data_IF_465836742307
#
_entry.id   IF_465836742307
#
_cell.length_a   1.000
_cell.length_b   1.000
_cell.length_c   1.000
_cell.angle_alpha   90.00
_cell.angle_beta   90.00
_cell.angle_gamma   90.00
#
_symmetry.space_group_name_H-M   'P 1'
#
loop_
_entity.id
_entity.type
_entity.pdbx_description
1 polymer ?
#
# COMPACT_ATOMS: atom_id res chain seq x y z
N UNK A 1 64.12 48.61 5.70
CA UNK A 1 63.74 49.62 5.85
C UNK A 1 62.25 49.52 4.67
N UNK A 2 61.21 48.13 5.05
CA UNK A 2 60.00 48.24 5.96
C UNK A 2 58.83 48.75 4.56
N UNK A 3 57.84 48.48 4.19
CA UNK A 3 56.66 47.95 4.87
C UNK A 3 55.78 47.12 3.88
N UNK A 4 55.23 46.12 4.20
CA UNK A 4 53.87 45.55 4.02
C UNK A 4 52.55 46.06 2.96
N UNK A 5 52.01 45.76 2.80
CA UNK A 5 50.80 44.62 3.16
C UNK A 5 49.58 43.86 2.19
N UNK A 6 49.59 42.95 2.24
CA UNK A 6 47.85 42.88 1.85
C UNK A 6 48.12 41.83 0.35
N UNK A 7 48.02 40.91 0.41
CA UNK A 7 47.63 39.59 -0.20
C UNK A 7 46.15 39.45 0.61
N UNK A 8 44.83 39.87 -0.13
CA UNK A 8 43.55 39.15 0.03
C UNK A 8 43.91 37.43 -0.54
N UNK A 9 43.72 36.67 1.03
CA UNK A 9 43.34 35.46 0.79
C UNK A 9 41.74 34.95 1.18
N UNK A 10 40.93 34.83 0.33
CA UNK A 10 39.51 34.40 0.34
C UNK A 10 39.57 33.39 1.60
N UNK A 11 39.53 33.37 2.64
CA UNK A 11 38.77 32.57 3.78
C UNK A 11 37.62 31.93 3.27
N UNK A 12 37.99 30.26 3.86
CA UNK A 12 37.25 29.52 3.32
C UNK A 12 36.10 29.34 4.57
N UNK A 13 34.72 29.69 4.83
CA UNK A 13 34.07 29.49 5.69
C UNK A 13 33.96 28.32 6.04
N UNK A 14 34.42 27.35 7.31
CA UNK A 14 33.97 26.37 7.83
C UNK A 14 32.55 26.28 8.32
N UNK A 15 31.93 25.33 8.50
CA UNK A 15 30.24 24.82 8.86
C UNK A 15 29.30 25.57 7.62
N UNK A 16 28.74 24.27 7.08
CA UNK A 16 27.15 24.23 7.07
C UNK A 16 27.40 22.57 6.78
N UNK A 17 27.05 21.98 7.87
CA UNK A 17 26.82 20.58 8.06
C UNK A 17 25.76 19.86 7.29
N UNK A 18 25.95 19.50 6.20
CA UNK A 18 24.87 18.45 5.83
C UNK A 18 24.19 17.48 6.43
N UNK A 19 22.79 17.34 6.74
CA UNK A 19 22.65 16.88 7.40
C UNK A 19 22.38 15.30 6.58
N UNK A 20 23.45 14.45 6.64
CA UNK A 20 23.52 13.02 6.24
C UNK A 20 22.80 12.08 6.70
N UNK A 21 21.79 11.62 6.53
CA UNK A 21 20.67 10.51 6.96
C UNK A 21 21.63 9.21 6.52
N UNK A 22 22.34 8.93 6.99
CA UNK A 22 23.79 7.95 6.86
C UNK A 22 23.16 6.66 7.52
N UNK A 23 22.18 5.72 7.09
CA UNK A 23 21.90 4.67 7.28
C UNK A 23 23.37 3.73 7.70
N UNK A 24 23.61 4.25 9.21
CA UNK A 24 25.29 3.68 9.41
C UNK A 24 24.99 1.88 9.80
N UNK A 25 25.29 1.09 9.12
CA UNK A 25 25.21 -0.36 9.22
C UNK A 25 26.29 -1.01 9.72
N UNK A 26 25.76 -0.90 11.58
CA UNK A 26 26.62 -1.08 12.59
C UNK A 26 26.58 -3.10 12.32
N UNK A 27 27.96 -3.61 12.40
CA UNK A 27 27.91 -5.32 12.36
C UNK A 27 28.53 -5.36 13.73
N UNK A 28 27.33 -5.82 14.04
CA UNK A 28 27.09 -6.28 15.73
C UNK A 28 27.83 -7.74 15.86
N UNK A 29 28.73 -8.24 16.32
CA UNK A 29 29.73 -9.08 16.46
C UNK A 29 28.64 -10.53 17.50
N UNK A 30 29.30 -11.48 16.41
CA UNK A 30 28.56 -12.88 16.47
C UNK A 30 28.29 -13.08 18.20
N UNK A 31 27.95 -13.37 18.86
CA UNK A 31 27.98 -14.29 20.27
C UNK A 31 27.03 -15.59 20.33
N UNK A 32 27.64 -16.78 21.01
CA UNK A 32 27.17 -18.16 20.24
C UNK A 32 25.91 -18.63 21.13
N UNK A 33 25.26 -19.02 20.40
CA UNK A 33 23.67 -19.83 20.60
C UNK A 33 23.83 -20.95 21.27
N UNK A 34 23.27 -20.45 22.40
CA UNK A 34 22.89 -21.85 23.19
C UNK A 34 21.65 -22.89 22.90
N UNK A 35 21.79 -24.06 22.24
CA UNK A 35 21.06 -24.51 21.86
C UNK A 35 19.51 -24.81 22.66
N UNK A 36 18.62 -24.23 22.16
CA UNK A 36 16.84 -24.66 22.55
C UNK A 36 16.08 -25.03 21.27
N UNK A 37 15.62 -26.32 21.30
CA UNK A 37 14.46 -26.47 20.13
C UNK A 37 14.24 -25.88 19.04
N UNK A 38 12.83 -26.74 18.75
CA UNK A 38 12.73 -25.48 17.55
C UNK A 38 11.73 -24.37 17.75
N UNK A 39 12.79 -23.61 18.92
CA UNK A 39 12.67 -22.01 19.05
C UNK A 39 12.29 -21.48 18.11
N UNK A 40 11.21 -20.41 18.07
CA UNK A 40 10.73 -19.23 17.22
C UNK A 40 11.97 -18.58 17.17
N UNK A 41 11.96 -18.01 15.46
CA UNK A 41 13.06 -17.49 15.00
C UNK A 41 12.45 -15.64 15.37
N UNK A 42 12.45 -15.47 16.19
CA UNK A 42 12.09 -14.04 16.93
C UNK A 42 13.09 -13.20 15.50
N UNK A 43 12.05 -13.05 14.90
CA UNK A 43 12.70 -11.29 14.11
C UNK A 43 12.92 -10.23 14.69
N UNK A 44 14.24 -10.12 14.57
CA UNK A 44 15.11 -9.14 15.90
C UNK A 44 14.30 -7.74 15.72
N UNK A 45 13.51 -6.93 15.73
CA UNK A 45 13.30 -5.43 15.50
C UNK A 45 14.57 -4.99 15.45
N UNK A 46 14.72 -4.11 14.51
CA UNK A 46 15.67 -2.95 14.42
C UNK A 46 15.15 -2.19 14.11
N UNK A 47 15.29 -0.62 15.24
CA UNK A 47 14.77 0.70 15.63
C UNK A 47 15.43 1.49 14.20
N UNK A 48 14.27 2.21 13.63
CA UNK A 48 14.37 3.40 12.91
C UNK A 48 15.19 4.17 13.80
N UNK A 49 15.38 4.92 13.52
CA UNK A 49 16.28 6.08 13.82
C UNK A 49 15.75 7.23 15.05
N UNK A 50 14.08 6.77 15.51
CA UNK A 50 13.92 7.34 16.41
C UNK A 50 13.50 5.99 17.38
N UNK A 51 14.02 5.92 18.72
CA UNK A 51 13.34 5.19 19.79
C UNK A 51 11.89 4.36 19.94
N UNK A 52 11.33 3.64 18.85
CA UNK A 52 9.84 3.55 19.81
C UNK A 52 9.88 1.77 19.50
N UNK A 53 9.41 1.01 20.17
CA UNK A 53 9.11 -1.06 20.23
C UNK A 53 8.28 -1.05 19.37
N UNK A 54 8.16 -1.64 18.12
CA UNK A 54 7.33 -1.66 17.91
C UNK A 54 6.51 -3.43 18.39
N UNK A 55 4.90 -3.93 18.44
CA UNK A 55 4.45 -4.97 18.55
C UNK A 55 4.50 -6.20 17.51
N UNK A 56 4.58 -6.76 18.59
CA UNK A 56 6.00 -8.42 17.91
C UNK A 56 4.90 -9.83 17.61
N UNK A 57 3.80 -9.30 18.03
CA UNK A 57 2.37 -10.39 18.06
C UNK A 57 2.09 -10.50 16.84
N UNK A 58 1.95 -12.12 16.84
CA UNK A 58 1.52 -12.94 15.22
C UNK A 58 0.20 -12.33 14.80
N UNK A 59 0.37 -11.60 14.13
CA UNK A 59 -1.46 -11.49 13.59
C UNK A 59 -2.56 -12.61 13.24
N UNK A 60 -1.76 -13.63 13.23
CA UNK A 60 -2.65 -15.20 12.80
C UNK A 60 -2.76 -15.84 13.46
N UNK A 61 -3.89 -16.49 13.82
CA UNK A 61 -4.36 -17.82 14.60
C UNK A 61 -4.24 -19.20 13.81
N UNK A 62 -4.13 -19.02 12.65
CA UNK A 62 -4.06 -20.42 11.48
C UNK A 62 -2.47 -20.49 11.86
N UNK A 63 -2.09 -21.97 12.28
CA UNK A 63 -0.55 -22.67 12.67
C UNK A 63 0.17 -22.21 11.18
N UNK A 64 -0.30 -22.41 10.21
CA UNK A 64 1.05 -22.24 9.42
C UNK A 64 0.53 -20.90 8.50
N UNK A 65 -0.37 -20.08 8.53
CA UNK A 65 -0.06 -18.50 8.84
C UNK A 65 0.97 -18.24 9.90
N UNK A 66 0.76 -18.29 11.03
CA UNK A 66 1.73 -18.31 11.56
C UNK A 66 3.17 -18.38 11.51
N UNK A 67 3.60 -19.35 11.37
CA UNK A 67 4.32 -20.00 10.73
C UNK A 67 5.40 -19.05 9.44
N UNK A 68 4.46 -18.15 8.39
CA UNK A 68 4.96 -18.09 7.32
C UNK A 68 4.78 -16.81 7.93
N UNK A 69 4.41 -16.18 8.63
CA UNK A 69 4.19 -14.57 8.98
C UNK A 69 5.79 -14.00 9.93
N UNK A 70 5.84 -15.42 10.79
CA UNK A 70 7.10 -15.41 11.21
C UNK A 70 8.29 -15.60 10.03
N UNK A 71 8.35 -16.64 9.25
CA UNK A 71 9.19 -16.57 8.25
C UNK A 71 9.66 -15.17 7.91
N UNK A 72 8.44 -14.15 7.54
CA UNK A 72 8.73 -12.81 6.90
C UNK A 72 9.31 -12.05 7.72
N UNK A 73 8.75 -12.21 9.13
CA UNK A 73 9.12 -10.74 10.07
C UNK A 73 7.47 -10.03 10.12
N UNK A 74 6.55 -10.26 9.24
CA UNK A 74 5.50 -9.65 9.56
C UNK A 74 4.55 -10.26 10.88
N UNK A 75 4.75 -8.37 11.90
CA UNK A 75 3.81 -8.62 12.81
C UNK A 75 2.08 -7.74 12.39
N UNK A 76 1.74 -7.89 13.70
CA UNK A 76 0.45 -6.98 13.89
C UNK A 76 1.02 -5.30 13.86
N UNK A 77 2.25 -5.34 14.59
CA UNK A 77 2.89 -3.73 14.52
C UNK A 77 3.32 -3.76 12.47
N UNK A 78 3.85 -4.32 12.19
CA UNK A 78 4.35 -4.37 10.67
C UNK A 78 3.48 -3.79 9.88
N UNK A 79 2.08 -4.36 10.30
CA UNK A 79 0.99 -3.49 9.04
C UNK A 79 0.75 -2.38 9.35
N UNK A 80 1.00 -1.72 10.81
CA UNK A 80 1.44 0.11 10.34
C UNK A 80 2.26 0.37 10.24
N UNK A 81 3.34 -0.27 10.78
CA UNK A 81 4.89 0.74 10.70
C UNK A 81 5.71 -0.60 10.17
N UNK A 82 6.15 -0.22 8.95
CA UNK A 82 7.22 -1.48 7.84
C UNK A 82 8.50 -1.15 8.98
N UNK A 83 9.21 -2.43 9.13
CA UNK A 83 10.63 -2.66 9.26
C UNK A 83 11.44 -3.10 8.09
N UNK A 84 12.68 -2.78 8.31
CA UNK A 84 13.91 -3.14 7.35
C UNK A 84 13.91 -4.76 7.10
N UNK A 85 13.59 -5.15 8.11
CA UNK A 85 13.88 -6.87 8.06
C UNK A 85 12.16 -7.07 7.43
N UNK A 86 11.34 -7.09 7.33
CA UNK A 86 9.83 -6.93 6.84
C UNK A 86 10.28 -6.99 5.21
N UNK A 87 10.64 -5.45 4.94
CA UNK A 87 11.03 -5.38 3.88
C UNK A 87 11.85 -5.97 2.99
N UNK A 88 12.54 -6.75 3.37
CA UNK A 88 13.89 -7.36 2.90
C UNK A 88 13.52 -8.66 2.73
N UNK A 89 12.81 -9.43 3.61
CA UNK A 89 12.48 -10.80 3.89
C UNK A 89 11.34 -11.15 2.48
N UNK A 90 10.47 -9.83 2.70
CA UNK A 90 9.19 -10.19 1.37
C UNK A 90 9.68 -9.10 0.54
N UNK A 91 10.74 -8.85 0.43
CA UNK A 91 11.55 -8.61 -0.90
C UNK A 91 12.35 -9.94 -1.71
N UNK A 92 13.07 -10.46 -0.87
CA UNK A 92 13.83 -11.23 -1.16
C UNK A 92 12.88 -12.42 -1.85
N UNK A 93 11.64 -13.32 -0.63
CA UNK A 93 10.68 -14.11 -1.34
C UNK A 93 10.50 -13.78 -2.82
N UNK A 94 9.52 -12.06 -2.73
CA UNK A 94 8.79 -11.84 -3.90
C UNK A 94 8.49 -12.34 -4.55
N UNK A 95 7.32 -13.27 -4.38
CA UNK A 95 6.21 -13.81 -4.68
C UNK A 95 5.38 -13.27 -4.95
N UNK A 96 4.77 -11.82 -4.55
CA UNK A 96 3.95 -10.49 -4.97
C UNK A 96 3.75 -10.64 -6.65
N UNK A 97 5.26 -10.47 -6.55
CA UNK A 97 6.23 -9.92 -8.42
C UNK A 97 6.08 -11.24 -9.08
N UNK A 98 6.94 -12.13 -8.32
CA UNK A 98 7.10 -13.10 -9.67
C UNK A 98 5.71 -13.44 -9.96
N UNK A 99 4.36 -13.96 -9.15
CA UNK A 99 3.34 -15.03 -9.30
C UNK A 99 2.55 -14.12 -10.54
N UNK A 100 2.47 -15.15 -12.08
CA UNK A 100 1.83 -14.65 -12.34
C UNK A 100 0.16 -15.00 -12.14
N UNK A 101 -0.16 -15.81 -11.21
CA UNK A 101 -1.73 -16.03 -10.37
C UNK A 101 -2.15 -14.99 -9.23
N UNK A 102 -2.76 -14.31 -9.45
CA UNK A 102 -3.37 -13.45 -8.54
C UNK A 102 -3.84 -14.15 -7.63
N UNK A 103 -3.52 -13.48 -6.55
CA UNK A 103 -4.10 -14.12 -5.21
C UNK A 103 -5.16 -13.85 -4.47
N UNK A 104 -5.99 -14.52 -3.76
CA UNK A 104 -6.89 -14.68 -3.80
C UNK A 104 -7.57 -14.13 -2.51
N UNK A 105 -6.91 -13.17 -1.99
CA UNK A 105 -7.06 -12.00 -0.71
C UNK A 105 -7.56 -10.58 -1.29
N UNK A 106 -8.12 -10.33 -2.64
CA UNK A 106 -8.55 -8.77 -3.06
C UNK A 106 -9.73 -9.77 -3.06
N UNK A 107 -10.61 -8.24 -2.97
CA UNK A 107 -11.93 -8.54 -3.31
C UNK A 107 -12.73 -9.11 -4.21
N UNK A 108 -14.06 -9.64 -3.93
CA UNK A 108 -14.54 -10.65 -4.92
C UNK A 108 -14.76 -9.82 -6.42
N UNK A 109 -15.41 -8.71 -6.24
CA UNK A 109 -15.13 -7.71 -7.31
C UNK A 109 -13.66 -7.53 -7.70
N UNK A 110 -12.88 -7.31 -7.40
CA UNK A 110 -11.82 -7.36 -8.33
C UNK A 110 -11.42 -9.28 -8.93
N UNK A 111 -11.70 -9.84 -8.00
CA UNK A 111 -11.23 -11.62 -8.62
C UNK A 111 -12.59 -11.63 -9.82
N UNK A 112 -13.49 -11.24 -9.87
CA UNK A 112 -14.28 -11.44 -11.10
C UNK A 112 -13.81 -10.61 -12.47
N UNK A 113 -12.60 -9.73 -11.81
CA UNK A 113 -11.22 -9.51 -13.59
C UNK A 113 -10.07 -10.42 -12.99
N UNK A 114 -9.68 -11.50 -12.70
CA UNK A 114 -8.67 -12.30 -12.16
C UNK A 114 -7.66 -12.35 -13.73
N UNK A 115 -8.57 -13.22 -14.42
CA UNK A 115 -8.12 -13.52 -15.94
C UNK A 115 -7.56 -12.50 -16.44
N UNK A 116 -8.17 -11.28 -16.95
CA UNK A 116 -8.10 -9.62 -17.43
C UNK A 116 -6.86 -9.12 -16.64
N UNK A 117 -6.97 -8.67 -15.39
CA UNK A 117 -5.53 -8.30 -14.48
C UNK A 117 -4.23 -9.10 -15.01
N UNK A 118 -4.53 -10.64 -15.09
CA UNK A 118 -3.32 -11.13 -15.22
C UNK A 118 -2.84 -10.90 -16.70
N UNK A 119 -3.51 -11.48 -17.53
CA UNK A 119 -3.56 -11.20 -18.82
C UNK A 119 -3.32 -9.73 -19.47
N UNK A 120 -3.09 -8.54 -18.67
CA UNK A 120 -2.72 -7.33 -18.68
C UNK A 120 -1.66 -7.31 -18.39
N UNK A 121 -1.51 -7.33 -17.14
CA UNK A 121 0.25 -7.84 -16.09
C UNK A 121 0.83 -8.24 -17.41
N UNK A 122 0.91 -9.14 -17.85
CA UNK A 122 1.84 -10.20 -18.44
C UNK A 122 1.89 -8.90 -19.88
N UNK A 123 0.83 -8.84 -20.72
CA UNK A 123 1.06 -7.70 -21.50
C UNK A 123 2.26 -6.51 -21.53
N UNK A 124 1.63 -5.88 -20.45
CA UNK A 124 2.72 -4.60 -20.21
C UNK A 124 3.98 -5.27 -18.91
N UNK A 125 4.34 -6.11 -19.17
CA UNK A 125 5.62 -6.58 -18.06
C UNK A 125 5.47 -6.14 -16.61
N UNK A 126 4.36 -5.44 -15.80
CA UNK A 126 4.26 -5.34 -14.21
C UNK A 126 3.66 -6.61 -13.93
N UNK A 127 3.49 -6.50 -12.55
CA UNK A 127 3.21 -7.89 -11.68
C UNK A 127 1.76 -7.28 -11.53
N UNK A 128 0.70 -8.72 -11.68
CA UNK A 128 -0.63 -8.67 -11.61
C UNK A 128 -1.01 -8.35 -10.18
N UNK A 129 -0.40 -8.72 -8.91
CA UNK A 129 -0.64 -8.87 -7.34
C UNK A 129 -0.70 -6.88 -7.63
N UNK A 130 0.45 -6.56 -8.02
CA UNK A 130 0.50 -5.07 -7.89
C UNK A 130 -0.66 -4.45 -8.88
N UNK A 131 -0.96 -4.45 -9.70
CA UNK A 131 -2.55 -4.06 -10.58
C UNK A 131 -3.32 -4.27 -9.93
N UNK A 132 -3.57 -5.56 -9.62
CA UNK A 132 -5.11 -5.58 -8.69
C UNK A 132 -4.83 -4.85 -7.34
N UNK A 133 -3.60 -4.56 -6.17
CA UNK A 133 -3.59 -3.72 -5.42
C UNK A 133 -3.86 -1.99 -6.04
N UNK A 134 -3.65 -1.98 -6.58
CA UNK A 134 -4.07 -0.17 -7.85
C UNK A 134 -5.25 -0.18 -7.54
N UNK A 135 -5.88 -1.55 -7.85
CA UNK A 135 -7.68 -1.24 -8.47
C UNK A 135 -8.19 -1.59 -7.12
N UNK A 136 -8.17 -2.42 -6.47
CA UNK A 136 -8.39 -2.45 -5.33
C UNK A 136 -8.81 -0.98 -4.32
N UNK A 137 -7.84 -0.35 -4.63
CA UNK A 137 -7.49 1.04 -3.40
C UNK A 137 -7.62 2.20 -4.47
N UNK A 138 -8.00 1.99 -5.86
CA UNK A 138 -8.74 3.31 -6.76
C UNK A 138 -10.34 3.05 -6.60
N UNK A 139 -10.88 1.87 -6.58
CA UNK A 139 -12.14 1.50 -7.20
C UNK A 139 -12.67 0.33 -6.18
N UNK A 140 -12.33 0.21 -6.13
CA UNK A 140 -12.56 -1.67 -5.19
C UNK A 140 -13.59 -2.78 -6.36
N UNK A 141 -12.76 -2.46 -7.13
CA UNK A 141 -13.32 -3.29 -8.47
C UNK A 141 -14.49 -3.04 -9.14
N UNK A 142 -14.89 -1.49 -8.75
CA UNK A 142 -16.07 -0.80 -9.71
C UNK A 142 -15.70 -0.19 -11.43
N UNK A 143 -15.87 -1.19 -11.84
CA UNK A 143 -15.72 -1.04 -13.38
C UNK A 143 -16.39 0.53 -13.78
N UNK A 144 -17.48 1.18 -13.22
CA UNK A 144 -17.66 2.53 -13.78
C UNK A 144 -17.78 3.19 -12.14
N UNK A 145 -16.51 3.07 -11.54
CA UNK A 145 -16.29 4.18 -10.60
C UNK A 145 -15.74 5.60 -11.39
N UNK A 146 -16.24 6.84 -11.15
CA UNK A 146 -16.02 7.78 -11.43
C UNK A 146 -16.10 8.98 -10.24
N UNK A 147 -14.47 9.80 -10.37
CA UNK A 147 -14.35 10.74 -9.22
C UNK A 147 -14.53 11.55 -9.88
N UNK A 148 -15.21 12.66 -8.49
CA UNK A 148 -15.51 14.62 -9.17
C UNK A 148 -14.33 14.91 -9.50
N UNK A 149 -13.13 14.39 -9.88
CA UNK A 149 -11.72 14.96 -10.32
C UNK A 149 -11.86 14.46 -11.42
N UNK A 150 -12.48 13.82 -12.37
CA UNK A 150 -12.60 13.22 -13.51
C UNK A 150 -11.95 11.68 -13.76
N UNK A 151 -11.75 10.91 -12.47
CA UNK A 151 -11.06 9.23 -12.96
C UNK A 151 -12.20 8.89 -13.20
N UNK A 152 -11.97 7.88 -14.12
CA UNK A 152 -12.38 7.10 -14.38
C UNK A 152 -12.05 5.19 -14.41
N UNK A 153 -12.91 4.83 -14.35
CA UNK A 153 -12.84 3.27 -14.19
C UNK A 153 -12.42 2.28 -12.80
N UNK A 154 -11.69 0.99 -13.61
CA UNK A 154 -11.34 0.19 -12.20
C UNK A 154 -10.21 0.89 -11.83
N UNK A 155 -9.35 1.54 -12.36
CA UNK A 155 -8.03 1.58 -11.84
C UNK A 155 -8.18 3.73 -12.04
N UNK A 156 -8.97 3.85 -11.90
CA UNK A 156 -9.25 5.74 -11.89
C UNK A 156 -8.08 6.51 -12.86
N UNK A 157 -8.28 5.86 -13.86
CA UNK A 157 -7.32 6.69 -15.31
C UNK A 157 -7.98 7.99 -15.32
N UNK A 158 -7.13 8.77 -15.70
CA UNK A 158 -7.63 10.37 -15.42
C UNK A 158 -7.46 10.61 -16.79
N UNK A 159 -8.48 10.68 -17.87
CA UNK A 159 -8.01 11.52 -18.97
C UNK A 159 -7.71 12.70 -19.69
N UNK A 160 -7.62 13.33 -18.23
CA UNK A 160 -7.08 14.70 -18.88
C UNK A 160 -5.12 14.65 -18.73
N UNK A 161 -4.44 13.71 -18.10
CA UNK A 161 -3.22 13.24 -18.19
C UNK A 161 -2.90 12.05 -18.83
N UNK A 162 -3.68 11.17 -19.10
CA UNK A 162 -3.64 9.99 -19.75
C UNK A 162 -4.98 9.53 -21.09
N UNK A 163 -5.13 10.87 -21.88
CA UNK A 163 -5.43 10.74 -22.50
C UNK A 163 -4.99 9.65 -24.00
N UNK A 164 -3.88 9.94 -24.07
CA UNK A 164 -2.67 9.13 -25.21
C UNK A 164 -3.19 7.68 -24.77
N UNK A 165 -3.44 6.96 -23.28
CA UNK A 165 -3.55 5.60 -23.32
C UNK A 165 -4.85 4.85 -24.01
N UNK A 166 -5.27 5.99 -23.71
CA UNK A 166 -7.02 5.46 -24.69
C UNK A 166 -7.07 5.81 -25.92
N UNK A 167 -5.79 6.10 -26.88
CA UNK A 167 -6.20 6.82 -28.25
C UNK A 167 -5.65 5.45 -29.33
N UNK A 168 -5.58 3.88 -28.98
CA UNK A 168 -5.33 3.02 -29.74
C UNK A 168 -6.98 2.57 -29.98
N UNK A 169 -7.67 2.80 -28.83
CA UNK A 169 -9.45 2.45 -28.85
C UNK A 169 -10.33 3.58 -29.26
N UNK A 170 -9.82 4.57 -29.80
CA UNK A 170 -10.72 5.64 -29.62
C UNK A 170 -10.96 6.10 -31.38
N UNK A 171 -12.51 6.58 -31.25
CA UNK A 171 -12.91 6.56 -32.75
C UNK A 171 -12.10 7.68 -33.49
N UNK A 172 -12.27 7.78 -34.81
CA UNK A 172 -11.50 8.92 -36.11
C UNK A 172 -11.93 10.33 -35.31
N UNK A 173 -11.12 10.78 -35.09
CA UNK A 173 -10.89 12.52 -34.63
C UNK A 173 -11.30 12.66 -33.19
N UNK A 174 -11.34 11.66 -32.39
CA UNK A 174 -10.93 11.90 -31.08
C UNK A 174 -9.69 12.59 -30.85
N UNK A 175 -9.94 13.29 -29.30
CA UNK A 175 -8.97 14.17 -29.02
C UNK A 175 -9.72 14.70 -27.54
N UNK A 176 -8.58 14.89 -26.35
CA UNK A 176 -8.56 15.35 -25.05
C UNK A 176 -9.33 16.42 -25.32
N UNK A 177 -9.31 17.38 -26.24
CA UNK A 177 -10.14 18.87 -26.19
C UNK A 177 -11.74 18.51 -26.92
N UNK A 178 -11.94 17.35 -27.81
CA UNK A 178 -13.15 16.99 -27.96
C UNK A 178 -13.67 16.21 -27.17
N UNK A 179 -13.28 15.19 -26.06
CA UNK A 179 -13.72 14.93 -25.20
C UNK A 179 -14.36 16.21 -23.88
N UNK A 180 -13.17 16.93 -23.74
CA UNK A 180 -13.57 18.36 -22.93
C UNK A 180 -14.98 19.34 -23.75
N UNK A 181 -15.02 19.22 -24.93
CA UNK A 181 -16.25 19.76 -25.78
C UNK A 181 -17.49 18.87 -25.25
N UNK A 182 -17.52 17.81 -25.49
CA UNK A 182 -18.79 16.90 -25.03
C UNK A 182 -19.05 16.83 -23.70
N UNK A 183 -17.99 17.14 -22.89
CA UNK A 183 -18.32 17.13 -21.32
C UNK A 183 -19.02 18.32 -21.04
N UNK A 184 -18.61 19.46 -21.79
CA UNK A 184 -19.21 20.66 -21.78
C UNK A 184 -20.78 21.03 -22.32
N UNK A 185 -21.05 19.77 -23.19
CA UNK A 185 -22.15 19.61 -23.62
C UNK A 185 -21.89 20.74 -24.92
N UNK A 186 -21.01 21.29 -25.91
CA UNK A 186 -20.47 21.65 -26.64
C UNK A 186 -20.77 20.45 -27.87
N UNK A 187 -20.58 20.92 -29.41
CA UNK A 187 -19.99 19.84 -30.38
C UNK A 187 -18.99 19.50 -30.51
N UNK A 188 -18.90 18.57 -30.44
CA UNK A 188 -18.10 17.64 -30.64
C UNK A 188 -18.46 16.17 -31.61
N UNK A 189 -17.03 15.80 -31.96
CA UNK A 189 -17.09 14.56 -32.99
C UNK A 189 -17.46 13.16 -32.54
N UNK A 190 -17.17 12.90 -31.16
CA UNK A 190 -17.59 11.98 -30.51
C UNK A 190 -18.24 12.18 -29.53
N UNK A 191 -19.31 10.96 -29.04
CA UNK A 191 -20.79 11.65 -27.90
C UNK A 191 -19.69 11.45 -26.60
N UNK A 192 -20.22 12.01 -25.63
CA UNK A 192 -19.73 11.52 -24.19
C UNK A 192 -19.78 10.02 -23.95
N UNK A 193 -21.20 9.46 -24.55
CA UNK A 193 -21.61 8.09 -24.22
C UNK A 193 -20.73 7.13 -24.69
N UNK A 194 -20.32 7.57 -25.96
CA UNK A 194 -18.88 6.76 -26.83
C UNK A 194 -17.61 6.70 -26.08
N UNK A 195 -17.33 8.01 -25.58
CA UNK A 195 -16.22 8.45 -24.39
C UNK A 195 -15.75 7.58 -23.06
N UNK A 196 -17.51 7.65 -22.41
CA UNK A 196 -17.44 6.99 -21.09
C UNK A 196 -17.51 5.20 -21.41
N UNK A 197 -18.33 4.75 -22.66
CA UNK A 197 -18.35 3.75 -22.60
C UNK A 197 -16.40 3.00 -22.88
N UNK A 198 -16.09 3.51 -23.46
CA UNK A 198 -14.61 3.28 -24.13
C UNK A 198 -13.55 3.57 -22.30
N UNK A 199 -14.09 4.50 -22.00
CA UNK A 199 -13.08 4.77 -20.38
C UNK A 199 -13.40 3.61 -19.19
N UNK A 200 -14.66 3.32 -19.19
CA UNK A 200 -15.07 2.36 -18.33
C UNK A 200 -14.91 0.90 -18.86
N UNK A 201 -14.56 1.11 -20.05
CA UNK A 201 -14.78 -0.68 -20.52
C UNK A 201 -13.61 -1.16 -19.82
N UNK A 202 -13.40 -2.25 -19.07
CA UNK A 202 -12.33 -2.96 -18.26
C UNK A 202 -11.16 -3.32 -18.76
N UNK A 203 -11.42 -3.84 -20.10
CA UNK A 203 -10.14 -4.24 -20.59
C UNK A 203 -8.96 -2.98 -20.73
N UNK A 204 -9.83 -2.20 -21.65
CA UNK A 204 -9.14 -0.95 -22.12
C UNK A 204 -9.01 0.31 -21.07
N UNK A 205 -9.32 0.24 -19.60
CA UNK A 205 -9.37 0.79 -18.80
C UNK A 205 -7.92 0.25 -17.85
N UNK A 206 -8.08 -1.05 -17.75
CA UNK A 206 -7.28 -1.98 -16.86
C UNK A 206 -5.69 -1.14 -18.01
N UNK A 207 -5.97 -1.32 -19.22
CA UNK A 207 -4.62 -1.91 -20.06
C UNK A 207 -4.03 -0.04 -19.86
N UNK A 208 -5.03 0.78 -19.93
CA UNK A 208 -4.26 2.29 -20.16
C UNK A 208 -3.76 2.40 -18.59
N UNK A 209 -4.06 2.29 -17.63
CA UNK A 209 -3.71 1.99 -16.19
C UNK A 209 -2.35 1.63 -15.92
N UNK A 210 -2.43 -0.08 -16.63
CA UNK A 210 -1.18 -0.62 -16.68
C UNK A 210 -0.11 -0.39 -16.89
N UNK A 211 -0.09 0.69 -18.82
CA UNK A 211 0.82 1.41 -18.99
C UNK A 211 1.41 2.26 -18.02
N UNK A 212 0.58 3.48 -17.59
CA UNK A 212 0.98 4.49 -16.91
C UNK A 212 1.77 3.97 -15.81
N UNK A 213 1.33 2.63 -14.81
CA UNK A 213 1.83 2.44 -13.47
C UNK A 213 3.18 1.38 -14.21
N UNK A 214 3.34 1.12 -15.27
CA UNK A 214 4.80 1.22 -15.93
C UNK A 214 5.28 2.24 -15.75
N UNK A 215 5.48 3.28 -16.28
CA UNK A 215 5.79 4.39 -16.02
C UNK A 215 6.34 4.98 -14.66
N UNK A 216 5.17 4.74 -13.99
CA UNK A 216 5.55 5.35 -12.47
C UNK A 216 6.29 3.66 -11.65
N UNK A 217 6.44 2.98 -11.72
CA UNK A 217 7.02 1.83 -11.58
C UNK A 217 8.25 2.23 -11.76
N UNK A 218 8.65 2.51 -13.16
CA UNK A 218 10.15 3.06 -14.34
C UNK A 218 10.84 4.97 -12.78
N UNK A 219 9.91 5.19 -12.76
CA UNK A 219 10.18 6.68 -12.33
C UNK A 219 10.98 6.27 -10.61
N UNK A 220 9.37 5.57 -9.97
CA UNK A 220 9.99 5.05 -8.25
C UNK A 220 11.15 4.54 -8.37
N UNK A 221 11.75 3.49 -9.21
CA UNK A 221 13.03 3.12 -9.10
C UNK A 221 14.34 3.78 -9.50
N UNK A 222 13.91 4.84 -10.14
CA UNK A 222 14.72 5.34 -10.86
C UNK A 222 15.23 6.74 -9.66
N UNK A 223 14.30 6.87 -9.32
CA UNK A 223 14.29 7.98 -7.88
C UNK A 223 14.87 7.83 -6.79
N UNK A 224 14.94 6.76 -6.68
CA UNK A 224 15.29 5.49 -5.31
C UNK A 224 15.65 5.28 -4.80
N UNK A 225 17.53 4.88 -6.06
CA UNK A 225 18.38 4.00 -5.98
C UNK A 225 18.83 3.50 -4.99
N UNK A 226 19.22 4.08 -3.61
CA UNK A 226 18.76 3.49 -2.44
C UNK A 226 18.12 2.14 -1.98
N UNK A 227 16.99 2.29 -2.27
CA UNK A 227 15.92 0.95 -2.03
C UNK A 227 15.97 -0.23 -3.20
N UNK A 228 15.68 -0.91 -2.94
CA UNK A 228 15.73 -2.12 -3.91
C UNK A 228 14.76 -2.44 -4.73
N UNK A 229 14.58 -2.34 -6.00
CA UNK A 229 13.72 -1.72 -6.93
C UNK A 229 12.61 -2.48 -7.45
N UNK A 230 12.24 -3.79 -6.51
CA UNK A 230 11.58 -4.79 -6.26
C UNK A 230 10.71 -4.94 -5.00
N UNK A 231 11.21 -4.11 -4.01
CA UNK A 231 10.55 -4.12 -2.27
C UNK A 231 9.37 -3.72 -3.08
N UNK A 232 8.24 -3.97 -1.68
CA UNK A 232 6.69 -3.63 -1.57
C UNK A 232 6.68 -1.98 -1.41
N UNK A 233 7.47 -1.36 -1.20
CA UNK A 233 7.84 0.29 -0.96
C UNK A 233 7.82 1.03 -2.03
N UNK A 234 8.95 0.29 -3.19
CA UNK A 234 8.87 0.94 -4.54
C UNK A 234 7.82 0.63 -4.78
N UNK A 235 7.11 -0.63 -4.86
CA UNK A 235 5.70 -0.38 -5.52
C UNK A 235 4.78 0.85 -4.59
N UNK A 236 5.03 1.15 -3.67
CA UNK A 236 3.83 1.80 -2.88
C UNK A 236 4.05 3.41 -3.22
N UNK A 237 5.56 3.33 -3.88
CA UNK A 237 6.21 4.93 -4.19
C UNK A 237 5.25 5.03 -5.97
N UNK A 238 5.33 3.96 -6.59
CA UNK A 238 4.73 3.98 -7.26
C UNK A 238 3.30 4.16 -7.58
N UNK A 239 2.64 3.78 -6.58
CA UNK A 239 1.03 3.98 -6.61
C UNK A 239 1.09 5.80 -6.23
N UNK A 240 2.10 6.05 -5.49
CA UNK A 240 1.98 7.73 -4.99
C UNK A 240 2.40 8.53 -6.45
N UNK A 241 2.75 7.94 -6.82
CA UNK A 241 3.44 8.04 -8.47
C UNK A 241 1.75 8.69 -9.43
N UNK A 242 1.36 7.41 -9.32
CA UNK A 242 0.03 7.09 -10.18
C UNK A 242 -1.21 7.88 -9.85
N UNK A 243 -1.42 8.35 -8.17
CA UNK A 243 -1.91 9.28 -7.80
C UNK A 243 -1.51 10.73 -8.35
N UNK A 244 -0.30 11.22 -7.79
CA UNK A 244 0.16 12.38 -7.87
C UNK A 244 0.73 12.69 -8.82
N UNK A 245 1.00 11.92 -9.96
CA UNK A 245 2.39 12.83 -10.39
C UNK A 245 3.91 11.84 -10.58
N UNK A 246 4.66 12.08 -11.05
CA UNK A 246 5.73 11.60 -10.99
C UNK A 246 6.76 12.38 -10.19
N UNK A 247 6.69 13.45 -9.78
CA UNK A 247 6.76 14.53 -9.21
C UNK A 247 6.73 13.96 -7.61
N UNK A 248 5.67 13.24 -6.89
CA UNK A 248 6.08 12.52 -6.28
C UNK A 248 7.19 11.53 -5.47
N UNK A 249 7.11 10.44 -6.46
CA UNK A 249 7.99 9.44 -6.34
C UNK A 249 9.64 10.15 -6.24
N UNK A 250 9.83 11.41 -7.39
CA UNK A 250 11.26 11.94 -7.05
C UNK A 250 11.36 12.72 -5.77
N UNK A 251 10.43 13.18 -5.27
CA UNK A 251 10.74 14.11 -3.89
C UNK A 251 11.27 13.12 -2.84
N UNK A 252 11.01 11.71 -2.78
CA UNK A 252 11.29 10.69 -1.77
C UNK A 252 9.85 10.94 -0.77
N UNK A 253 10.14 9.84 0.20
CA UNK A 253 8.67 9.54 0.92
C UNK A 253 8.79 10.76 1.89
N UNK A 254 9.40 11.34 2.75
CA UNK A 254 9.41 12.52 3.50
C UNK A 254 8.36 13.52 2.82
N UNK A 255 8.94 13.66 1.96
CA UNK A 255 8.46 15.32 0.58
C UNK A 255 7.02 14.95 0.15
N UNK A 256 6.81 13.80 0.37
CA UNK A 256 5.30 13.38 -0.42
C UNK A 256 4.44 14.22 0.04
N UNK A 257 3.33 14.60 -0.59
CA UNK A 257 1.86 15.06 -0.26
C UNK A 257 1.50 14.05 1.09
N UNK A 258 0.49 14.31 2.03
CA UNK A 258 -0.41 13.39 2.42
C UNK A 258 -0.56 11.94 2.15
N UNK A 259 -1.78 12.71 1.17
CA UNK A 259 -2.54 11.61 0.53
C UNK A 259 -1.47 10.35 -0.70
N UNK A 260 -0.25 11.00 -1.04
CA UNK A 260 0.62 10.11 -1.43
C UNK A 260 1.32 9.48 -0.22
N UNK A 261 1.38 9.66 0.17
CA UNK A 261 2.50 8.95 1.75
C UNK A 261 0.86 7.40 2.20
N UNK A 262 -0.47 7.58 2.50
CA UNK A 262 -1.30 6.78 2.44
C UNK A 262 -1.56 5.92 1.22
N UNK A 263 -0.67 6.03 -0.34
CA UNK A 263 -1.12 4.97 -1.05
C UNK A 263 0.27 4.20 -0.54
N UNK A 264 1.26 4.63 -0.44
CA UNK A 264 2.73 4.09 0.16
C UNK A 264 2.24 2.78 1.35
N UNK A 265 1.45 3.56 1.97
CA UNK A 265 1.57 2.71 3.89
C UNK A 265 0.50 1.33 3.46
N UNK A 266 -0.33 1.78 2.61
CA UNK A 266 -1.54 0.54 1.74
C UNK A 266 -1.27 -0.15 0.72
N UNK A 267 -0.33 0.31 -0.15
CA UNK A 267 0.10 -0.95 -0.64
C UNK A 267 1.02 -1.33 -0.30
N UNK A 268 1.93 -0.84 0.43
CA UNK A 268 2.50 -1.99 0.99
C UNK A 268 1.88 -3.29 2.23
N UNK A 269 1.10 -3.24 3.12
CA UNK A 269 0.06 -3.58 3.75
C UNK A 269 -0.71 -4.36 2.86
N UNK A 270 -1.24 -4.28 1.75
CA UNK A 270 -2.34 -5.21 0.62
C UNK A 270 -1.08 -6.23 0.29
N UNK A 271 0.40 -5.55 -0.14
CA UNK A 271 1.30 -6.56 -0.58
C UNK A 271 1.63 -7.12 0.63
N UNK A 272 1.75 -7.10 1.80
CA UNK A 272 2.05 -8.48 2.81
C UNK A 272 0.96 -9.36 2.67
N UNK A 273 0.04 -8.77 2.72
CA UNK A 273 -1.39 -10.31 2.55
C UNK A 273 -1.28 -10.78 1.72
N UNK A 274 -0.51 -10.08 0.00
CA UNK A 274 -0.64 -10.69 -1.41
C UNK A 274 0.46 -11.97 -0.74
N UNK A 275 2.05 -11.92 -0.45
CA UNK A 275 2.78 -12.54 -0.56
C UNK A 275 2.30 -14.04 0.59
N UNK A 276 1.47 -13.38 1.98
CA UNK A 276 1.38 -13.82 2.71
C UNK A 276 0.67 -15.26 2.26
N UNK A 277 -0.33 -14.76 1.19
CA UNK A 277 -1.21 -15.67 0.47
C UNK A 277 -0.72 -16.88 -0.41
N UNK A 278 0.04 -15.93 -1.35
CA UNK A 278 1.21 -16.82 -2.20
C UNK A 278 1.84 -17.67 -1.30
N UNK A 279 2.43 -17.60 -0.16
CA UNK A 279 2.94 -18.39 0.59
C UNK A 279 2.30 -20.31 0.98
N UNK A 280 1.30 -19.43 1.12
CA UNK A 280 -0.04 -20.46 1.68
C UNK A 280 -0.29 -21.16 0.76
N UNK A 281 -0.72 -20.61 -0.59
CA UNK A 281 -0.28 -21.74 -1.76
C UNK A 281 0.55 -22.05 -2.27
N UNK A 282 2.37 -22.22 -1.85
CA UNK A 282 3.17 -23.07 -1.84
C UNK A 282 2.60 -24.26 -0.84
N UNK A 283 2.35 -23.79 0.29
CA UNK A 283 2.34 -24.70 1.39
C UNK A 283 1.09 -25.72 0.86
N UNK A 284 0.16 -26.03 -0.35
CA UNK A 284 -0.88 -26.05 -0.71
C UNK A 284 -2.19 -25.96 -0.30
N UNK A 285 -2.46 -24.93 -0.04
CA UNK A 285 -3.79 -23.95 0.48
C UNK A 285 -4.73 -23.95 -0.73
N UNK A 286 -5.83 -24.02 -1.18
CA UNK A 286 -6.63 -23.94 -2.38
C UNK A 286 -6.86 -22.43 -2.20
N UNK A 287 -6.97 -21.67 -2.95
CA UNK A 287 -7.93 -20.30 -3.31
C UNK A 287 -8.85 -20.01 -2.45
N UNK A 288 -9.80 -20.79 -2.06
CA UNK A 288 -10.80 -20.71 -1.17
C UNK A 288 -10.58 -20.93 0.34
N UNK A 289 -9.03 -21.90 1.00
CA UNK A 289 -8.85 -21.73 2.21
C UNK A 289 -7.90 -20.40 2.64
N UNK A 290 -7.12 -19.78 1.76
CA UNK A 290 -6.41 -19.05 2.08
C UNK A 290 -6.72 -17.39 3.00
N UNK A 291 -8.23 -17.17 2.52
CA UNK A 291 -8.33 -15.82 3.55
C UNK A 291 -8.93 -16.33 4.42
N UNK A 292 -9.19 -18.00 4.45
CA UNK A 292 -10.04 -18.11 5.98
C UNK A 292 -8.67 -18.41 6.74
N UNK A 293 -7.43 -18.54 6.20
CA UNK A 293 -6.19 -18.74 7.14
C UNK A 293 -5.71 -17.50 7.62
N UNK A 294 -6.01 -16.32 6.63
CA UNK A 294 -5.36 -14.94 7.06
C UNK A 294 -6.20 -14.24 7.51
N UNK A 295 -7.50 -15.02 8.15
CA UNK A 295 -8.67 -13.78 8.88
C UNK A 295 -8.06 -13.69 10.04
N UNK A 296 -8.34 -12.76 10.31
CA UNK A 296 -7.59 -12.12 12.30
C UNK A 296 -8.89 -11.83 12.82
N UNK A 297 -9.41 -11.81 14.04
CA UNK A 297 -10.06 -11.32 14.67
C UNK A 297 -8.77 -10.24 15.66
N UNK A 298 -7.66 -10.19 15.78
CA UNK A 298 -6.79 -9.60 16.29
C UNK A 298 -6.87 -8.24 15.72
N UNK A 299 -6.44 -8.64 14.27
CA UNK A 299 -5.98 -7.52 13.50
C UNK A 299 -7.38 -6.67 13.33
N UNK A 300 -8.78 -7.25 12.85
CA UNK A 300 -9.99 -6.37 13.30
C UNK A 300 -10.21 -5.66 14.22
N UNK A 301 -9.60 -6.51 15.45
CA UNK A 301 -10.14 -5.34 16.72
C UNK A 301 -8.95 -3.89 16.46
N UNK A 302 -7.65 -4.51 15.99
CA UNK A 302 -6.90 -2.83 15.99
C UNK A 302 -7.53 -2.13 14.54
N UNK A 303 -8.12 -2.98 13.49
CA UNK A 303 -8.99 -2.24 12.20
C UNK A 303 -9.58 -1.44 12.93
N UNK A 304 -10.55 -2.24 13.81
CA UNK A 304 -11.57 -1.27 14.64
C UNK A 304 -11.36 -0.37 15.20
N UNK A 305 -10.63 -0.23 16.57
CA UNK A 305 -10.41 0.90 17.22
C UNK A 305 -9.57 1.80 16.24
N UNK A 306 -8.89 1.43 15.14
CA UNK A 306 -8.29 2.35 13.95
C UNK A 306 -9.06 3.19 13.73
N UNK A 307 -10.48 2.67 13.22
CA UNK A 307 -11.28 2.79 12.64
C UNK A 307 -12.04 4.43 13.15
N UNK A 308 -11.70 4.07 14.36
CA UNK A 308 -12.37 5.02 15.49
C UNK A 308 -11.79 7.06 15.13
N UNK A 309 -10.63 6.65 15.18
CA UNK A 309 -9.36 7.51 15.68
C UNK A 309 -9.68 8.80 14.63
N UNK A 310 -9.75 10.01 14.69
CA UNK A 310 -10.15 11.53 14.09
C UNK A 310 -8.70 11.28 12.91
N UNK A 311 -9.32 10.88 11.94
CA UNK A 311 -8.76 11.16 10.11
C UNK A 311 -8.65 12.36 9.65
N UNK A 312 -9.60 13.19 10.55
CA UNK A 312 -9.84 14.53 9.58
C UNK A 312 -8.73 15.54 9.80
N UNK A 313 -7.75 15.45 11.04
CA UNK A 313 -6.27 16.19 10.63
C UNK A 313 -5.21 16.04 10.45
N UNK A 314 -5.30 15.31 8.51
CA UNK A 314 -4.18 15.41 7.77
C UNK A 314 -3.17 14.28 8.17
N UNK A 315 -2.31 14.28 7.41
CA UNK A 315 -0.89 13.19 7.60
C UNK A 315 -0.25 13.41 8.83
N UNK A 316 -0.10 14.33 9.77
CA UNK A 316 0.42 14.28 10.92
C UNK A 316 -0.45 13.26 12.22
N UNK A 317 -1.51 13.37 12.19
CA UNK A 317 -2.68 12.91 12.60
C UNK A 317 -2.65 10.79 12.50
N UNK A 318 -2.70 11.06 10.69
CA UNK A 318 -2.55 9.58 10.39
C UNK A 318 -0.90 8.52 11.01
N UNK A 319 0.07 9.35 10.42
CA UNK A 319 1.02 9.29 10.90
C UNK A 319 1.65 8.58 13.07
N UNK A 320 0.93 9.67 13.44
CA UNK A 320 0.66 9.72 14.91
C UNK A 320 0.02 8.25 15.27
N UNK A 321 -1.40 8.07 14.23
CA UNK A 321 -2.16 7.32 14.57
C UNK A 321 -1.20 5.82 13.83
N UNK A 322 -0.46 5.87 12.76
CA UNK A 322 0.48 4.55 12.65
C UNK A 322 1.31 3.85 13.60
N UNK A 323 1.99 5.16 14.44
CA UNK A 323 3.04 5.15 15.16
C UNK A 323 2.22 4.25 16.74
N UNK A 324 1.13 4.87 17.62
CA UNK A 324 0.66 4.25 18.39
C UNK A 324 -0.16 2.94 17.92
N UNK A 325 -0.58 2.60 16.63
CA UNK A 325 -1.23 1.30 16.63
C UNK A 325 -0.17 0.20 15.96
N UNK A 326 1.04 0.91 15.81
CA UNK A 326 2.37 -0.31 15.64
C UNK A 326 3.01 -0.77 16.81
N UNK A 327 2.37 0.06 18.44
CA UNK A 327 3.06 -0.66 19.59
C UNK A 327 1.77 -1.21 20.25
N UNK A 328 0.71 -1.34 19.33
CA UNK A 328 -0.53 -1.83 20.02
C UNK A 328 -0.73 -3.08 19.47
N UNK A 329 -0.51 -4.22 20.73
CA UNK A 329 -0.61 -5.88 20.80
C UNK A 329 -1.85 -5.77 21.13
N UNK A 330 -2.26 -6.50 20.25
CA UNK A 330 -3.91 -6.90 20.03
C UNK A 330 -4.08 -8.06 21.22
N UNK A 331 -2.86 -9.01 22.04
CA UNK A 331 -3.21 -9.99 22.81
C UNK A 331 -2.54 -9.70 23.91
N UNK A 332 -1.98 -8.19 24.33
CA UNK A 332 -1.71 -7.54 25.82
C UNK A 332 -2.53 -6.27 25.17
N UNK A 333 -3.81 -5.82 24.75
CA UNK A 333 -4.14 -3.97 25.24
C UNK A 333 -3.64 -3.11 26.06
N UNK A 334 -2.81 -3.29 26.93
CA UNK A 334 -2.48 -2.91 27.90
C UNK A 334 -3.03 -0.97 28.07
N UNK A 335 -3.55 -0.51 28.82
CA UNK A 335 -3.88 0.57 29.42
C UNK A 335 -3.34 1.09 29.87
N UNK A 336 -1.51 1.16 30.27
CA UNK A 336 -0.36 1.32 30.60
C UNK A 336 0.10 1.76 29.00
N UNK A 337 0.23 1.43 28.55
CA UNK A 337 1.11 1.82 26.78
C UNK A 337 0.00 2.83 26.01
N UNK A 338 -1.04 2.28 25.90
CA UNK A 338 -1.93 2.92 24.81
C UNK A 338 -2.76 3.63 25.28
N UNK A 339 -3.33 5.17 25.33
CA UNK A 339 -4.34 6.19 25.41
C UNK A 339 -5.53 5.21 24.90
N UNK A 340 -6.53 5.46 25.85
CA UNK A 340 -7.98 4.91 26.60
C UNK A 340 -8.83 5.01 24.68
N UNK A 341 -8.60 5.83 24.52
CA UNK A 341 -9.23 6.06 22.83
C UNK A 341 -8.75 4.93 22.03
N UNK A 342 -7.57 3.88 22.34
CA UNK A 342 -6.93 3.10 21.20
C UNK A 342 -7.28 1.46 21.89
N UNK A 343 -6.75 1.59 23.31
CA UNK A 343 -7.33 0.30 24.16
C UNK A 343 -8.52 -0.42 24.33
N UNK A 344 -9.23 0.72 25.01
CA UNK A 344 -10.82 0.30 24.89
C UNK A 344 -11.63 -0.39 24.09
N UNK A 345 -11.57 0.71 22.96
CA UNK A 345 -12.18 -0.30 21.47
C UNK A 345 -11.53 -1.24 21.15
N UNK A 346 -10.17 -2.01 21.41
CA UNK A 346 -9.56 -3.21 21.33
C UNK A 346 -10.48 -4.03 22.06
N UNK A 347 -10.57 -3.81 23.38
CA UNK A 347 -10.87 -4.82 24.26
C UNK A 347 -12.44 -5.10 23.94
N UNK A 348 -13.38 -4.25 23.71
CA UNK A 348 -14.60 -4.15 23.40
C UNK A 348 -14.97 -5.13 22.36
N UNK A 349 -14.36 -4.73 21.23
CA UNK A 349 -14.17 -5.34 20.10
C UNK A 349 -13.73 -6.94 20.35
N UNK A 350 -12.91 -7.22 20.77
CA UNK A 350 -12.18 -8.80 21.54
C UNK A 350 -13.18 -9.63 22.24
N UNK A 351 -13.95 -8.89 23.50
CA UNK A 351 -15.10 -9.16 24.32
C UNK A 351 -16.17 -9.09 23.58
N UNK A 352 -16.70 -8.60 22.43
CA UNK A 352 -18.16 -8.98 21.88
C UNK A 352 -19.13 -7.62 22.03
N UNK A 353 -18.31 -6.83 22.97
CA UNK A 353 -19.70 -5.90 23.23
C UNK A 353 -19.56 -4.68 22.07
N UNK A 354 -18.99 -4.61 21.05
CA UNK A 354 -19.49 -3.94 19.91
C UNK A 354 -19.25 -4.98 18.61
N UNK A 355 -20.07 -4.49 17.48
CA UNK A 355 -20.66 -5.27 16.38
C UNK A 355 -19.15 -5.79 15.52
N UNK A 356 -19.19 -7.03 14.97
CA UNK A 356 -17.73 -7.63 14.85
C UNK A 356 -17.88 -7.32 13.49
N UNK A 357 -16.65 -7.21 12.73
CA UNK A 357 -17.16 -7.50 10.79
C UNK A 357 -16.88 -9.07 10.52
N UNK A 358 -17.90 -8.79 9.64
CA UNK A 358 -18.61 -9.56 9.07
C UNK A 358 -17.93 -10.70 7.50
N UNK A 359 -17.76 -9.56 6.99
CA UNK A 359 -16.73 -9.84 5.63
C UNK A 359 -15.39 -10.30 6.26
N UNK A 360 -15.43 -11.71 5.49
CA UNK A 360 -13.59 -11.78 5.54
C UNK A 360 -12.81 -11.46 4.89
N UNK A 361 -11.38 -10.95 5.67
CA UNK A 361 -10.53 -9.68 4.89
C UNK A 361 -9.15 -10.03 4.86
N UNK A 362 -8.15 -10.28 4.74
CA UNK A 362 -6.82 -9.89 5.04
C UNK A 362 -6.53 -8.54 5.50
N UNK A 363 -5.59 -8.86 6.99
CA UNK A 363 -5.34 -7.86 7.70
C UNK A 363 -5.16 -6.27 7.09
N UNK A 364 -4.19 -6.59 5.84
CA UNK A 364 -3.75 -4.89 5.50
C UNK A 364 -4.60 -4.21 4.53
N UNK A 365 -5.73 -5.47 4.33
CA UNK A 365 -6.79 -4.83 2.88
C UNK A 365 -7.95 -4.43 4.50
N UNK A 366 -8.20 -5.20 5.97
CA UNK A 366 -9.06 -4.60 6.53
C UNK A 366 -8.67 -3.03 7.17
N UNK A 367 -7.34 -3.14 7.32
CA UNK A 367 -6.93 -1.72 7.48
C UNK A 367 -7.16 -0.69 6.64
N UNK A 368 -6.85 -0.35 5.66
CA UNK A 368 -7.37 0.08 4.54
C UNK A 368 -8.83 0.23 4.42
N UNK A 369 -9.61 -0.73 4.22
CA UNK A 369 -10.88 -0.35 4.66
C UNK A 369 -11.45 0.51 5.73
N UNK A 370 -11.13 0.09 6.62
CA UNK A 370 -10.86 0.85 8.04
C UNK A 370 -10.45 2.53 7.50
N UNK A 371 -9.65 2.51 7.02
CA UNK A 371 -8.73 3.97 6.84
C UNK A 371 -9.75 5.04 6.57
N UNK A 372 -10.92 4.43 5.68
CA UNK A 372 -11.82 5.14 5.52
C UNK A 372 -12.16 5.27 3.43
N UNK A 373 -11.51 3.91 3.06
CA UNK A 373 -11.83 3.75 1.96
C UNK A 373 -13.57 3.45 1.11
N UNK A 374 -14.35 4.48 2.02
CA UNK A 374 -15.78 4.30 1.91
C UNK A 374 -16.71 5.26 1.00
N UNK A 375 -15.61 6.06 -0.17
CA UNK A 375 -16.53 6.86 -0.73
C UNK A 375 -16.97 5.95 -2.25
N UNK A 376 -16.52 4.91 -2.45
CA UNK A 376 -16.92 3.98 -3.73
C UNK A 376 -16.96 2.79 -3.32
N UNK A 377 -16.95 1.94 -1.84
CA UNK A 377 -16.78 0.74 -1.81
C UNK A 377 -18.53 0.39 -0.98
N UNK A 378 -19.23 1.52 -0.26
CA UNK A 378 -20.45 1.33 0.48
C UNK A 378 -21.33 1.38 -0.71
N UNK A 379 -21.41 1.40 -2.28
CA UNK A 379 -22.03 1.31 -2.70
C UNK A 379 -22.61 -0.36 -3.69
N UNK A 380 -21.71 -1.21 -3.56
CA UNK A 380 -21.85 -2.01 -4.01
C UNK A 380 -23.00 -3.09 -2.33
N UNK A 381 -23.98 -3.77 -2.85
CA UNK A 381 -24.58 -4.49 -1.90
C UNK A 381 -23.87 -5.62 -1.35
N UNK A 382 -23.19 -6.15 -2.07
CA UNK A 382 -22.63 -7.32 -0.92
C UNK A 382 -21.80 -6.50 -0.17
N UNK A 383 -21.13 -5.38 -0.10
CA UNK A 383 -20.28 -4.84 1.14
C UNK A 383 -21.33 -3.97 1.92
N UNK A 384 -22.55 -4.24 1.72
CA UNK A 384 -23.43 -3.15 3.06
C UNK A 384 -23.66 -3.71 4.17
N UNK A 385 -23.23 -5.23 4.40
CA UNK A 385 -23.47 -5.86 5.47
C UNK A 385 -21.94 -6.13 6.05
N UNK A 386 -21.04 -5.28 6.80
CA UNK A 386 -19.86 -5.45 7.13
C UNK A 386 -20.00 -5.32 8.52
N UNK A 387 -21.26 -5.08 9.14
CA UNK A 387 -21.33 -5.31 10.51
C UNK A 387 -22.46 -5.67 11.07
N UNK A 388 -22.66 -6.30 11.62
CA UNK A 388 -23.96 -6.97 12.20
C UNK A 388 -24.46 -7.38 13.88
#
# INVERSE_FOLDING_TARGET
>A
MSNEKFSKKKKIPASMVAAIATLSFGLGACSAVEDRGPEHQVCEVVQNGTEQDIATANPFIEEKAQQVANELCISSGVYYQLTPEAVSKVTESGLFRKSADLAPVFFPSILEYKDLIEKTAIKNDIPANVLATLASIESAGKQDAESWVGAKGLVQVMPSFHFDKFAPFLPEGASYEDFTNATKGNYSKVSLEEYNSIFNNPEINLDAGAQFLKECIAVSRDANPALNPDSVVIYGIAASCYNGGAGTARGGYDNMPTESKLYVDHVARILLDVEMALRLKELGYKDSEVLGALKSEKMDALAYSYSLQDKSAGYYAFKQNNLIFSTASPDEPDSSRLPAGVWKPIEEYLSGNVEKYTTPMSPGLRIWFASGGRSLFMLSPENRSWRQ
#
